data_IF_803695316608
#
_entry.id   IF_803695316608
#
_cell.length_a   1.000
_cell.length_b   1.000
_cell.length_c   1.000
_cell.angle_alpha   90.00
_cell.angle_beta   90.00
_cell.angle_gamma   90.00
#
_symmetry.space_group_name_H-M   'P 1'
#
loop_
_entity.id
_entity.type
_entity.pdbx_description
1 polymer ?
#
# COMPACT_ATOMS: atom_id res chain seq x y z
N UNK A 1 36.49 18.73 -0.82
CA UNK A 1 34.98 19.16 -0.44
C UNK A 1 33.76 18.27 -0.35
N UNK A 2 33.76 17.48 0.32
CA UNK A 2 32.58 15.89 -0.05
C UNK A 2 31.40 16.47 -0.15
N UNK A 3 30.62 16.25 -1.46
CA UNK A 3 29.51 16.50 -1.61
C UNK A 3 28.39 14.59 -1.34
N UNK A 4 27.88 15.09 -0.25
CA UNK A 4 27.09 13.68 0.40
C UNK A 4 26.04 13.90 -0.71
N UNK A 5 25.91 12.55 -1.33
CA UNK A 5 24.94 11.92 -1.83
C UNK A 5 23.66 11.80 -1.36
N UNK A 6 22.64 12.05 -0.84
CA UNK A 6 21.72 11.69 0.01
C UNK A 6 21.05 10.59 -1.01
N UNK A 7 20.94 9.38 -0.80
CA UNK A 7 19.65 8.63 -0.80
C UNK A 7 18.58 8.50 -0.26
N UNK A 8 17.56 8.44 -1.81
CA UNK A 8 16.49 8.44 -1.77
C UNK A 8 16.01 6.58 -1.35
N UNK A 9 15.71 6.77 -0.12
CA UNK A 9 14.99 5.48 0.43
C UNK A 9 13.76 5.67 0.57
N UNK A 10 12.64 5.38 -0.58
CA UNK A 10 11.81 5.48 -0.04
C UNK A 10 10.88 5.34 -1.86
N UNK A 11 11.50 5.11 -2.26
CA UNK A 11 10.22 5.11 -4.04
C UNK A 11 9.99 2.99 -4.05
N UNK A 12 8.88 2.88 -3.14
CA UNK A 12 8.25 1.82 -3.63
C UNK A 12 7.34 2.05 -4.76
N UNK A 13 7.45 2.07 -5.69
CA UNK A 13 7.38 2.32 -7.07
C UNK A 13 5.98 0.93 -7.50
N UNK A 14 4.64 1.99 -7.29
CA UNK A 14 3.57 1.46 -7.52
C UNK A 14 3.81 1.88 -9.10
N UNK A 15 4.23 0.56 -10.01
CA UNK A 15 4.03 0.81 -11.22
C UNK A 15 2.43 0.60 -12.20
N UNK A 16 2.07 1.92 -11.99
CA UNK A 16 1.01 2.61 -12.61
C UNK A 16 0.28 1.49 -13.98
N UNK A 17 -0.02 0.58 -13.79
CA UNK A 17 -0.97 -0.38 -15.08
C UNK A 17 -1.97 -1.31 -14.21
N UNK A 18 -3.41 -0.36 -14.23
CA UNK A 18 -4.62 -0.79 -14.18
C UNK A 18 -4.78 -2.17 -13.02
N UNK A 19 -4.33 -2.10 -11.97
CA UNK A 19 -5.58 -2.71 -11.19
C UNK A 19 -5.34 -1.51 -9.74
N UNK A 20 -6.24 -0.77 -9.35
CA UNK A 20 -6.55 0.32 -8.31
C UNK A 20 -6.31 -0.56 -6.71
N UNK A 21 -5.16 -0.74 -6.68
CA UNK A 21 -4.55 -1.54 -5.24
C UNK A 21 -4.57 -0.16 -4.46
N UNK A 22 -5.52 -0.32 -3.71
CA UNK A 22 -5.73 1.24 -2.81
C UNK A 22 -5.35 0.63 -1.73
N UNK A 23 -4.52 1.06 -0.90
CA UNK A 23 -4.07 1.23 0.09
C UNK A 23 -5.07 0.93 1.20
N UNK A 24 -5.15 0.35 2.22
CA UNK A 24 -6.32 -0.73 2.85
C UNK A 24 -6.48 0.84 4.16
N UNK A 25 -7.50 1.67 3.96
CA UNK A 25 -7.87 2.62 4.90
C UNK A 25 -7.80 2.25 6.18
N UNK A 26 -8.63 0.78 6.47
CA UNK A 26 -8.86 0.47 7.83
C UNK A 26 -7.76 0.18 8.49
N UNK A 27 -6.42 -0.25 7.70
CA UNK A 27 -4.85 -0.77 8.79
C UNK A 27 -4.13 -0.09 8.53
N UNK A 28 -4.21 1.31 7.33
CA UNK A 28 -2.87 1.90 6.80
C UNK A 28 -2.11 1.21 5.89
N UNK A 29 -2.19 0.18 5.38
CA UNK A 29 -1.38 -0.86 4.53
C UNK A 29 -0.44 -1.88 5.53
N UNK A 30 -1.05 -2.06 6.57
CA UNK A 30 -0.09 -3.15 8.40
C UNK A 30 -0.83 -4.44 7.61
N UNK A 31 -1.95 -4.12 7.34
CA UNK A 31 -2.76 -5.54 6.98
C UNK A 31 -3.15 -6.42 8.38
N UNK A 32 -2.86 -5.57 9.44
CA UNK A 32 -3.54 -6.15 10.43
C UNK A 32 -4.11 -4.68 11.85
N UNK A 33 -5.21 -4.72 12.29
CA UNK A 33 -6.07 -4.15 12.70
C UNK A 33 -6.08 -4.50 14.48
N UNK A 34 -5.66 -3.66 15.53
CA UNK A 34 -5.59 -4.53 16.94
C UNK A 34 -5.51 -5.82 17.25
N UNK A 35 -3.84 -6.33 16.89
CA UNK A 35 -2.94 -7.10 16.71
C UNK A 35 -4.06 -8.64 16.29
N UNK A 36 -4.88 -8.04 15.10
CA UNK A 36 -5.94 -8.72 14.54
C UNK A 36 -5.72 -8.65 12.90
N UNK A 37 -6.02 -9.78 12.30
CA UNK A 37 -5.73 -10.04 11.04
C UNK A 37 -6.80 -8.82 10.44
N UNK A 38 -6.46 -7.89 9.54
CA UNK A 38 -7.59 -6.96 9.48
C UNK A 38 -8.16 -7.42 8.60
N UNK A 39 -9.69 -6.96 8.55
CA UNK A 39 -10.82 -8.02 8.11
C UNK A 39 -11.15 -7.14 6.52
N UNK A 40 -10.82 -6.12 6.65
CA UNK A 40 -11.48 -5.54 4.89
C UNK A 40 -10.64 -5.66 4.55
N UNK A 41 -8.93 -6.02 4.41
CA UNK A 41 -7.88 -6.11 3.38
C UNK A 41 -7.75 -8.05 3.78
N UNK A 42 -8.07 -8.37 4.61
CA UNK A 42 -8.13 -9.72 4.97
C UNK A 42 -6.38 -9.84 4.92
N UNK A 43 -5.68 -9.17 5.35
CA UNK A 43 -3.90 -9.48 5.91
C UNK A 43 -3.62 -8.91 4.95
N UNK A 44 -3.85 -8.33 3.58
CA UNK A 44 -2.63 -7.87 2.59
C UNK A 44 -2.51 -6.56 2.89
N UNK A 45 -2.58 -5.73 3.75
CA UNK A 45 -2.40 -4.12 3.83
C UNK A 45 -3.01 -3.28 2.01
N UNK A 46 -3.79 -3.97 1.23
CA UNK A 46 -4.29 -3.56 -0.05
C UNK A 46 -5.68 -3.94 -0.47
N UNK A 47 -6.57 -3.41 -0.76
CA UNK A 47 -7.87 -3.84 -1.20
C UNK A 47 -7.21 -3.35 -2.60
N UNK A 48 -7.65 -4.71 -3.28
CA UNK A 48 -8.17 -4.46 -5.06
C UNK A 48 -9.77 -4.12 -4.55
N UNK A 49 -9.39 -3.00 -5.23
CA UNK A 49 -10.80 -2.48 -5.71
C UNK A 49 -11.57 -2.89 -7.02
N UNK A 50 -12.03 -3.66 -6.97
CA UNK A 50 -13.09 -4.43 -8.19
C UNK A 50 -14.05 -3.20 -8.35
N UNK A 51 -13.63 -2.45 -8.93
CA UNK A 51 -14.34 -1.07 -9.63
C UNK A 51 -15.13 -1.87 -10.37
N UNK A 52 -16.45 -2.14 -9.90
CA UNK A 52 -17.69 -2.07 -10.35
C UNK A 52 -17.65 -1.49 -11.79
N UNK A 53 -17.74 -1.68 -12.95
CA UNK A 53 -17.75 -0.61 -13.72
C UNK A 53 -19.65 -0.70 -13.62
N UNK A 54 -20.86 -0.41 -13.14
CA UNK A 54 -22.42 -0.08 -13.22
C UNK A 54 -22.27 1.03 -14.41
#
# INVERSE_FOLDING_TARGET
>A
MIRQHTKPAKQATVTETEAADTVCRKCGGTGEVDGHVCPQCKGTGRIAELVNPA
#
